data_IF_740909353007
#
_entry.id   IF_740909353007
#
_cell.length_a   1.000
_cell.length_b   1.000
_cell.length_c   1.000
_cell.angle_alpha   90.00
_cell.angle_beta   90.00
_cell.angle_gamma   90.00
#
_symmetry.space_group_name_H-M   'P 1'
#
loop_
_entity.id
_entity.type
_entity.pdbx_description
1 polymer ?
#
# COMPACT_ATOMS: atom_id res chain seq x y z
N UNK A 1 -12.07 -49.30 -4.43
CA UNK A 1 -11.23 -48.66 -5.62
C UNK A 1 -12.06 -47.04 -5.66
N UNK A 2 -13.40 -47.18 -5.62
CA UNK A 2 -14.05 -45.57 -5.86
C UNK A 2 -13.72 -44.63 -4.89
N UNK A 3 -14.46 -45.07 -3.43
CA UNK A 3 -13.88 -44.04 -1.77
C UNK A 3 -12.74 -43.48 -1.73
N UNK A 4 -11.37 -44.46 -2.44
CA UNK A 4 -10.56 -43.97 -2.35
C UNK A 4 -9.98 -42.65 -2.90
N UNK A 5 -10.43 -43.40 -4.50
CA UNK A 5 -10.15 -41.86 -5.65
C UNK A 5 -11.45 -40.57 -4.98
N UNK A 6 -12.31 -40.95 -3.81
CA UNK A 6 -12.89 -39.67 -3.33
C UNK A 6 -12.39 -38.91 -2.24
N UNK A 7 -11.89 -39.90 -1.66
CA UNK A 7 -10.89 -38.90 -0.84
C UNK A 7 -9.59 -38.25 -1.37
N UNK A 8 -9.23 -39.29 -2.19
CA UNK A 8 -7.87 -38.37 -2.93
C UNK A 8 -8.28 -36.88 -3.85
N UNK A 9 -9.51 -36.92 -4.52
CA UNK A 9 -10.17 -35.80 -4.45
C UNK A 9 -10.28 -34.20 -3.82
N UNK A 10 -11.13 -35.23 -2.54
CA UNK A 10 -11.32 -33.99 -1.96
C UNK A 10 -10.18 -33.80 -0.73
N UNK A 11 -9.35 -34.21 -0.81
CA UNK A 11 -7.66 -33.62 0.18
C UNK A 11 -6.99 -32.61 -1.64
N UNK A 12 -7.07 -33.30 -2.51
CA UNK A 12 -6.44 -32.39 -3.55
C UNK A 12 -7.54 -30.96 -3.43
N UNK A 13 -9.06 -31.16 -3.87
CA UNK A 13 -9.83 -30.30 -3.49
C UNK A 13 -8.70 -28.71 -2.42
N UNK A 14 -8.97 -29.64 -1.14
CA UNK A 14 -8.62 -28.74 0.22
C UNK A 14 -7.27 -27.94 0.12
N UNK A 15 -6.65 -28.30 -1.01
CA UNK A 15 -4.78 -27.18 -1.16
C UNK A 15 -5.35 -26.61 -1.92
N UNK A 16 -5.98 -26.40 -2.85
CA UNK A 16 -6.50 -25.09 -3.93
C UNK A 16 -7.33 -24.45 -3.24
N UNK A 17 -7.82 -24.68 -2.14
CA UNK A 17 -8.67 -22.90 -1.66
C UNK A 17 -7.63 -22.56 -0.73
N UNK A 18 -7.20 -21.65 -1.75
CA UNK A 18 -6.00 -20.67 -1.23
C UNK A 18 -7.27 -19.44 -0.66
N UNK A 19 -7.50 -19.61 0.77
CA UNK A 19 -8.31 -18.12 1.70
C UNK A 19 -7.45 -16.65 1.30
N UNK A 20 -7.58 -16.65 -0.19
CA UNK A 20 -7.10 -15.12 -0.27
C UNK A 20 -8.37 -14.05 0.53
N UNK A 21 -8.02 -13.61 1.83
CA UNK A 21 -9.04 -12.89 2.16
C UNK A 21 -8.78 -11.79 1.33
N UNK A 22 -10.10 -11.38 0.73
CA UNK A 22 -10.26 -10.04 -0.04
C UNK A 22 -11.18 -9.47 1.37
N UNK A 23 -10.49 -8.42 2.26
CA UNK A 23 -10.96 -7.89 2.99
C UNK A 23 -10.97 -6.44 2.70
N UNK A 24 -11.84 -5.93 2.70
CA UNK A 24 -12.16 -4.33 2.17
C UNK A 24 -11.19 -3.54 2.36
N UNK A 25 -10.65 -3.36 3.36
CA UNK A 25 -8.77 -2.94 3.78
C UNK A 25 -8.08 -3.90 4.47
N UNK A 26 -6.80 -3.36 4.58
CA UNK A 26 -5.63 -3.67 5.00
C UNK A 26 -4.48 -2.90 5.86
N UNK A 27 -4.97 -2.65 6.93
CA UNK A 27 -4.16 -1.19 7.07
C UNK A 27 -2.72 -1.57 7.56
N UNK A 28 -1.72 -1.17 6.54
CA UNK A 28 -0.27 -1.57 7.09
C UNK A 28 0.29 -1.57 8.16
N UNK A 29 0.83 -2.68 9.16
CA UNK A 29 1.43 -3.06 10.23
C UNK A 29 3.70 -2.73 10.10
N UNK A 30 3.33 -1.28 10.34
CA UNK A 30 4.67 -1.04 9.59
C UNK A 30 5.39 -0.78 10.93
N UNK A 31 5.48 -1.70 11.63
CA UNK A 31 6.32 -2.42 12.80
C UNK A 31 6.49 -3.55 12.76
N UNK A 32 6.26 -4.34 11.54
CA UNK A 32 6.84 -5.60 10.48
C UNK A 32 7.34 -5.61 9.34
N UNK A 33 8.43 -6.04 8.99
CA UNK A 33 8.83 -5.89 7.31
C UNK A 33 8.13 -5.86 6.36
N UNK A 34 8.11 -5.02 5.14
CA UNK A 34 7.23 -5.26 4.10
C UNK A 34 7.94 -6.55 3.39
N UNK A 35 6.90 -7.09 2.71
CA UNK A 35 7.49 -8.51 2.01
C UNK A 35 7.23 -8.43 0.15
N UNK A 36 6.95 -8.57 -0.50
CA UNK A 36 6.97 -8.87 -1.99
C UNK A 36 5.32 -8.22 -2.59
N UNK A 37 4.65 -8.61 -1.42
CA UNK A 37 3.04 -8.03 -1.19
C UNK A 37 2.63 -7.34 0.06
N UNK A 38 3.67 -6.03 0.00
CA UNK A 38 3.64 -5.35 0.61
C UNK A 38 3.45 -5.41 2.37
N UNK A 39 2.93 -4.63 3.13
CA UNK A 39 3.03 -4.73 4.49
C UNK A 39 1.99 -5.83 4.82
N UNK A 40 2.17 -6.79 6.11
CA UNK A 40 0.99 -7.81 6.80
C UNK A 40 -0.49 -6.56 7.40
N UNK A 41 -1.03 -7.17 7.43
CA UNK A 41 -2.29 -6.23 7.95
C UNK A 41 -2.06 -5.74 9.47
N UNK A 42 -2.30 -4.88 10.17
CA UNK A 42 -2.74 -4.24 11.61
C UNK A 42 -4.06 -5.60 11.87
N UNK A 43 -4.55 -5.89 13.43
CA UNK A 43 -5.41 -6.84 13.93
C UNK A 43 -6.83 -5.76 13.75
N UNK A 44 -7.92 -6.46 13.14
CA UNK A 44 -9.18 -5.47 12.85
C UNK A 44 -9.83 -4.82 13.89
N UNK A 45 -9.31 -4.94 15.28
CA UNK A 45 -9.42 -4.90 16.53
C UNK A 45 -8.94 -3.20 16.84
N UNK A 46 -7.88 -2.84 16.31
CA UNK A 46 -6.81 -1.90 16.15
C UNK A 46 -7.07 -0.69 15.49
N UNK A 47 -8.17 -1.21 14.42
CA UNK A 47 -8.20 -0.31 12.78
C UNK A 47 -9.33 0.70 13.11
N UNK A 48 -9.10 2.12 13.05
CA UNK A 48 -10.27 3.09 13.43
C UNK A 48 -10.73 3.70 12.06
N UNK A 49 -11.43 4.31 12.35
CA UNK A 49 -11.52 5.64 11.20
C UNK A 49 -10.19 6.67 10.94
N UNK A 50 -9.92 6.66 11.80
CA UNK A 50 -7.83 7.49 11.77
C UNK A 50 -7.55 7.07 10.98
N UNK A 51 -7.50 5.46 10.41
CA UNK A 51 -6.38 4.89 10.19
C UNK A 51 -7.13 5.27 8.51
N UNK A 52 -7.92 5.96 8.17
CA UNK A 52 -8.26 6.02 6.63
C UNK A 52 -8.66 8.17 6.64
N UNK A 53 -8.35 8.83 7.08
CA UNK A 53 -8.04 10.02 6.71
C UNK A 53 -6.24 10.45 6.84
N UNK A 54 -5.93 11.29 5.55
CA UNK A 54 -4.85 11.47 6.08
C UNK A 54 -4.57 13.42 5.28
N UNK A 55 -4.28 13.74 6.36
CA UNK A 55 -3.83 15.31 6.44
C UNK A 55 -1.99 15.73 5.54
N UNK A 56 -1.19 14.78 5.59
CA UNK A 56 -0.10 14.96 5.16
C UNK A 56 0.01 15.95 3.74
N UNK A 57 -1.10 16.08 3.14
CA UNK A 57 -0.76 16.64 2.03
C UNK A 57 -1.22 17.99 1.79
N UNK A 58 0.21 18.86 2.92
CA UNK A 58 0.46 20.45 2.78
C UNK A 58 1.20 20.74 1.63
N UNK A 59 1.51 22.13 1.63
CA UNK A 59 2.53 22.73 0.99
C UNK A 59 3.96 22.26 1.25
N UNK A 60 4.28 21.92 0.17
CA UNK A 60 6.28 21.14 0.40
C UNK A 60 6.79 22.36 0.56
N UNK A 61 8.22 22.42 0.95
CA UNK A 61 8.78 23.38 1.21
C UNK A 61 9.99 23.97 -0.18
N UNK A 62 9.32 24.87 -0.32
CA UNK A 62 9.80 25.21 -1.99
C UNK A 62 11.54 26.16 -1.32
N UNK A 63 11.72 26.55 -0.39
CA UNK A 63 13.07 27.75 0.01
C UNK A 63 14.33 26.39 -0.19
N UNK A 64 14.60 25.82 -1.95
CA UNK A 64 15.78 25.13 -2.12
C UNK A 64 16.03 25.61 -3.42
N UNK A 65 17.00 24.92 -4.15
CA UNK A 65 17.70 25.11 -5.02
C UNK A 65 16.53 24.64 -6.65
N UNK A 66 16.01 23.89 -6.42
CA UNK A 66 14.94 23.38 -7.54
C UNK A 66 13.56 24.41 -7.67
N UNK A 67 13.48 24.94 -6.27
CA UNK A 67 12.13 25.69 -6.13
C UNK A 67 10.66 24.64 -5.89
N UNK A 68 11.42 23.75 -5.56
CA UNK A 68 10.18 22.62 -5.62
C UNK A 68 10.18 22.07 -4.18
N UNK A 69 8.65 21.71 -3.83
CA UNK A 69 8.24 20.98 -2.39
C UNK A 69 7.31 20.17 -3.26
N UNK A 70 7.25 18.78 -2.29
CA UNK A 70 6.16 17.67 -2.19
C UNK A 70 6.22 17.13 -1.35
N UNK A 71 5.23 17.08 -0.89
CA UNK A 71 4.32 15.88 -0.10
C UNK A 71 3.33 14.49 -0.13
N UNK A 72 3.77 13.74 -0.06
CA UNK A 72 3.61 12.28 -0.23
C UNK A 72 2.40 11.42 0.42
N UNK A 73 1.40 10.73 -0.26
CA UNK A 73 0.80 10.14 0.52
C UNK A 73 1.63 8.55 0.23
N UNK A 74 2.02 7.60 0.79
CA UNK A 74 2.65 6.74 0.69
C UNK A 74 2.26 5.27 1.77
N UNK A 75 2.41 4.25 1.68
CA UNK A 75 1.71 3.20 2.61
C UNK A 75 2.46 3.58 3.85
N UNK A 76 4.01 4.03 3.90
CA UNK A 76 4.69 4.14 4.84
C UNK A 76 4.41 5.34 5.84
N UNK A 77 3.29 6.63 5.37
CA UNK A 77 3.24 7.70 6.14
C UNK A 77 1.34 7.84 5.77
N UNK A 78 0.66 6.92 5.39
CA UNK A 78 -0.49 6.74 5.01
C UNK A 78 -1.03 5.25 4.92
N UNK A 79 -1.04 4.25 5.86
CA UNK A 79 -1.00 3.06 6.24
C UNK A 79 -1.97 2.32 5.78
N UNK A 80 -3.44 3.40 5.71
CA UNK A 80 -4.68 2.32 4.63
C UNK A 80 -4.32 2.80 3.40
N UNK A 81 -3.23 3.03 2.85
CA UNK A 81 -2.91 2.31 1.53
C UNK A 81 -2.72 1.30 1.09
N UNK A 82 -2.37 0.44 2.15
CA UNK A 82 -2.02 -0.74 2.10
C UNK A 82 -3.13 -1.83 1.54
N UNK A 83 -2.39 -2.43 0.28
CA UNK A 83 -2.93 -3.49 -0.40
C UNK A 83 -3.71 -2.64 -1.68
N UNK A 84 -4.27 -1.48 -1.31
CA UNK A 84 -5.16 -0.65 -2.67
C UNK A 84 -4.68 -0.58 -3.91
N UNK A 85 -3.22 -0.47 -3.97
CA UNK A 85 -2.52 0.14 -5.47
C UNK A 85 -2.76 1.46 -5.94
N UNK A 86 -2.88 2.29 -4.64
CA UNK A 86 -3.38 4.04 -4.88
C UNK A 86 -1.92 4.78 -4.04
N UNK A 87 -1.69 5.81 -4.40
CA UNK A 87 -0.99 6.67 -3.51
C UNK A 87 -1.52 8.19 -4.18
N UNK A 88 -0.44 8.77 -3.44
CA UNK A 88 -0.96 10.36 -3.78
C UNK A 88 0.77 11.32 -3.81
N UNK A 89 0.85 12.49 -4.35
CA UNK A 89 1.83 13.40 -4.06
C UNK A 89 1.00 14.77 -4.55
N UNK A 90 1.66 15.85 -3.84
CA UNK A 90 1.00 16.89 -3.81
C UNK A 90 2.84 17.64 -4.13
N UNK A 91 2.46 18.58 -4.97
CA UNK A 91 3.90 19.29 -5.76
C UNK A 91 3.51 20.92 -6.04
N UNK A 92 4.16 21.29 -4.99
CA UNK A 92 4.72 22.83 -5.01
C UNK A 92 5.92 23.26 -5.72
N UNK A 93 5.71 23.78 -7.09
CA UNK A 93 6.70 24.85 -7.70
C UNK A 93 6.19 25.99 -7.42
N UNK A 94 7.30 26.80 -7.28
CA UNK A 94 7.64 28.42 -7.18
C UNK A 94 7.75 29.05 -7.99
N UNK A 95 8.08 30.31 -8.66
CA UNK A 95 8.25 30.92 -9.79
C UNK A 95 10.09 30.60 -10.12
N UNK A 96 9.81 30.21 -11.10
CA UNK A 96 11.84 29.94 -11.95
C UNK A 96 12.08 28.29 -10.91
N UNK A 97 10.93 27.76 -10.40
CA UNK A 97 11.38 26.33 -9.98
C UNK A 97 11.22 25.51 -10.99
N UNK A 98 12.02 24.12 -11.49
CA UNK A 98 11.68 22.91 -11.92
C UNK A 98 11.77 21.33 -11.47
N UNK A 99 10.84 20.38 -12.21
CA UNK A 99 11.53 19.02 -11.28
C UNK A 99 12.11 18.77 -12.53
N UNK A 100 13.58 18.31 -12.16
CA UNK A 100 14.16 17.19 -13.22
C UNK A 100 13.59 16.29 -13.44
N UNK A 101 14.08 15.63 -15.07
CA UNK A 101 13.49 14.75 -15.43
C UNK A 101 13.87 13.34 -14.46
N UNK A 102 12.83 12.65 -14.19
CA UNK A 102 12.68 11.40 -13.83
C UNK A 102 11.87 10.50 -13.88
N UNK A 103 12.20 9.23 -13.68
CA UNK A 103 11.06 8.29 -13.40
C UNK A 103 10.61 7.08 -12.72
N UNK A 104 9.30 7.01 -12.73
CA UNK A 104 9.07 6.44 -11.09
C UNK A 104 9.07 4.81 -11.21
N UNK A 105 10.31 3.39 -11.04
CA UNK A 105 10.49 2.10 -11.43
C UNK A 105 9.52 1.21 -11.29
N UNK A 106 8.98 1.29 -10.20
CA UNK A 106 7.40 0.85 -9.70
C UNK A 106 6.71 2.22 -9.24
N UNK A 107 5.34 1.99 -10.09
CA UNK A 107 4.37 3.09 -9.84
C UNK A 107 4.57 3.14 -8.18
N UNK A 108 3.90 4.03 -7.88
CA UNK A 108 3.77 4.25 -6.20
C UNK A 108 2.95 3.38 -5.31
N UNK A 109 2.67 1.98 -5.99
CA UNK A 109 2.05 0.80 -5.93
C UNK A 109 3.60 -0.33 -5.69
N UNK A 110 3.63 -0.29 -4.63
CA UNK A 110 4.20 -1.58 -4.20
C UNK A 110 3.11 -2.69 -3.59
N UNK A 111 2.90 -3.44 -4.16
CA UNK A 111 1.70 -4.24 -3.61
C UNK A 111 2.43 -4.79 -2.45
#
# INVERSE_FOLDING_TARGET
>A
MKIFHILLLFTFFSFIVSYDSINDFCVADLKVPNTNSGYPCKPVENITSDDFVFHGLVAGNTNNSFKLGFTAATVTNFPGLNGLGISAVRVDIDEGGLSPMHTHPGIFLRR
#
